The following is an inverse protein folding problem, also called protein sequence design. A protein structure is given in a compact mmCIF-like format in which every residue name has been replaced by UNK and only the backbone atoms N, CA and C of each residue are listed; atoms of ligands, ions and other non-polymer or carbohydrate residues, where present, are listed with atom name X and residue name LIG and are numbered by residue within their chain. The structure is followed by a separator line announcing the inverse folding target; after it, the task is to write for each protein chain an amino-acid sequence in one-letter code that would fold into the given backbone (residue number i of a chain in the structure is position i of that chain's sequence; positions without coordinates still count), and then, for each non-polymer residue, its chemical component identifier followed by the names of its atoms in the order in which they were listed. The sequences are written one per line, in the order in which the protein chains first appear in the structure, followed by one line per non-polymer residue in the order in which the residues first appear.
data_IF_031151437072
#
_entry.id   IF_031151437072
#
_cell.length_a   1.000
_cell.length_b   1.000
_cell.length_c   1.000
_cell.angle_alpha   90.00
_cell.angle_beta   90.00
_cell.angle_gamma   90.00
#
_symmetry.space_group_name_H-M   'P 1'
#
loop_
_entity.id
_entity.type
_entity.pdbx_description
1 polymer ?
#
# COMPACT_ATOMS: atom_id res chain seq x y z
N UNK A 1 7.16 7.96 -13.36
CA UNK A 1 7.36 9.38 -13.24
C UNK A 1 6.54 10.25 -13.20
N UNK A 2 5.94 10.75 -12.18
CA UNK A 2 4.59 11.01 -11.68
C UNK A 2 4.29 12.71 -12.95
N UNK A 3 3.37 12.79 -13.45
CA UNK A 3 2.76 13.45 -14.34
C UNK A 3 2.25 14.68 -13.61
N UNK A 4 2.63 15.33 -12.85
CA UNK A 4 3.15 16.34 -12.14
C UNK A 4 3.42 17.46 -12.84
N UNK A 5 2.43 18.62 -13.41
CA UNK A 5 2.73 19.65 -14.50
C UNK A 5 4.06 20.78 -14.02
N UNK A 6 5.31 20.12 -13.60
CA UNK A 6 6.43 20.97 -13.05
C UNK A 6 6.89 22.46 -13.73
N UNK A 7 6.56 22.07 -14.88
CA UNK A 7 7.22 23.18 -16.09
C UNK A 7 6.34 24.50 -16.01
N UNK A 8 4.63 24.16 -15.05
CA UNK A 8 3.89 25.36 -15.09
C UNK A 8 4.23 26.25 -13.43
N UNK A 9 5.02 27.69 -13.72
CA UNK A 9 4.80 28.26 -12.81
C UNK A 9 4.01 28.32 -11.68
N UNK A 10 2.73 28.45 -12.16
CA UNK A 10 1.20 29.20 -11.15
C UNK A 10 1.51 27.66 -10.72
N UNK A 11 1.55 26.20 -11.38
CA UNK A 11 1.51 25.57 -10.30
C UNK A 11 2.38 25.15 -9.36
N UNK A 12 3.88 25.52 -9.53
CA UNK A 12 5.00 25.54 -8.77
C UNK A 12 4.46 26.37 -7.66
N UNK A 13 4.10 27.88 -7.96
CA UNK A 13 3.93 29.35 -7.10
C UNK A 13 3.03 28.19 -5.66
N UNK A 14 1.60 27.85 -6.52
CA UNK A 14 0.78 27.25 -5.64
C UNK A 14 1.04 26.04 -4.49
N UNK A 15 1.84 25.01 -5.13
CA UNK A 15 2.51 24.05 -4.62
C UNK A 15 4.05 24.17 -3.52
N UNK A 16 4.26 25.61 -3.78
CA UNK A 16 5.42 26.32 -2.60
C UNK A 16 4.54 26.73 -1.42
N UNK A 17 3.49 27.47 -1.76
CA UNK A 17 3.04 28.47 -0.77
C UNK A 17 1.97 27.63 -0.11
N UNK A 18 1.15 26.97 -0.49
CA UNK A 18 0.67 25.40 0.13
C UNK A 18 2.08 24.24 1.13
N UNK A 19 2.82 24.03 0.52
CA UNK A 19 4.12 23.77 1.77
C UNK A 19 4.34 24.25 2.81
N UNK A 20 4.57 25.62 2.34
CA UNK A 20 5.13 26.41 3.33
C UNK A 20 4.29 26.40 4.71
N UNK A 21 2.76 26.72 4.01
CA UNK A 21 1.43 26.95 5.18
C UNK A 21 1.54 26.10 5.93
N UNK A 22 1.66 24.58 5.75
CA UNK A 22 1.23 23.64 6.31
C UNK A 22 3.05 23.48 7.15
N UNK A 23 4.19 23.27 6.70
CA UNK A 23 5.53 23.17 7.14
C UNK A 23 5.60 24.23 8.58
N UNK A 24 4.86 25.43 8.16
CA UNK A 24 4.92 26.38 9.19
C UNK A 24 4.06 26.10 10.48
N UNK A 25 2.64 25.53 9.87
CA UNK A 25 1.98 25.40 11.05
C UNK A 25 2.17 23.89 11.80
N UNK A 26 2.71 23.17 11.40
CA UNK A 26 3.51 22.17 11.89
C UNK A 26 4.42 22.58 13.06
N UNK A 27 5.56 23.36 12.38
CA UNK A 27 6.46 24.04 13.41
C UNK A 27 6.09 24.68 14.48
N UNK A 28 4.48 25.17 14.12
CA UNK A 28 3.75 26.35 15.39
C UNK A 28 3.12 25.18 16.70
N UNK A 29 3.01 24.01 16.05
CA UNK A 29 2.52 22.99 16.87
C UNK A 29 3.57 22.09 17.80
N UNK A 30 4.36 22.39 17.45
CA UNK A 30 5.60 21.83 17.87
C UNK A 30 5.65 20.25 18.28
N UNK A 31 4.94 19.87 17.38
CA UNK A 31 4.57 18.13 17.27
C UNK A 31 5.83 17.86 16.37
N UNK A 32 6.61 16.69 16.22
CA UNK A 32 7.50 15.91 15.41
C UNK A 32 6.88 15.22 14.34
N UNK A 33 7.45 15.33 13.23
CA UNK A 33 6.94 14.46 11.99
C UNK A 33 6.44 13.06 12.22
N UNK A 34 7.37 12.45 12.83
CA UNK A 34 7.27 10.80 13.38
C UNK A 34 5.50 10.91 14.63
N UNK A 35 5.48 11.64 15.37
CA UNK A 35 4.30 11.84 15.99
C UNK A 35 2.75 11.80 15.19
N UNK A 36 3.20 12.61 13.93
CA UNK A 36 2.06 12.93 13.46
C UNK A 36 1.89 11.98 12.45
N UNK A 37 3.02 11.60 11.78
CA UNK A 37 3.35 10.15 10.88
C UNK A 37 1.90 8.86 11.35
N UNK A 38 2.45 8.98 12.94
CA UNK A 38 1.87 7.50 13.69
C UNK A 38 0.00 7.97 13.26
N UNK A 39 -0.24 8.63 14.41
CA UNK A 39 -1.34 9.56 14.07
C UNK A 39 -2.47 9.31 12.89
N UNK A 40 -1.75 9.91 11.68
CA UNK A 40 -2.51 10.01 10.43
C UNK A 40 -2.12 8.67 9.73
N UNK A 41 -1.15 7.60 10.35
CA UNK A 41 -0.92 6.51 9.35
C UNK A 41 -0.58 6.72 8.00
N UNK A 42 0.40 8.06 7.96
CA UNK A 42 1.28 8.03 6.78
C UNK A 42 2.49 8.33 6.79
N UNK A 43 3.29 7.52 5.98
CA UNK A 43 4.64 7.62 6.12
C UNK A 43 5.39 9.07 6.32
N UNK A 44 6.20 9.00 6.84
CA UNK A 44 6.85 10.26 7.67
C UNK A 44 7.86 10.87 6.28
N UNK A 45 8.45 10.10 5.57
CA UNK A 45 8.56 10.36 3.94
C UNK A 45 8.21 11.22 3.65
N UNK A 46 6.35 10.86 3.79
CA UNK A 46 5.69 11.46 2.44
C UNK A 46 5.16 12.99 3.04
N UNK A 47 5.25 12.95 4.96
CA UNK A 47 5.16 14.56 5.50
C UNK A 47 6.29 15.19 5.24
N UNK A 48 7.36 14.93 4.85
CA UNK A 48 8.62 15.39 4.55
C UNK A 48 8.27 16.11 3.24
N UNK A 49 7.79 15.09 1.71
CA UNK A 49 7.77 15.75 0.45
C UNK A 49 7.15 16.59 0.75
N UNK A 50 6.02 16.71 1.91
CA UNK A 50 5.02 17.94 1.43
C UNK A 50 5.56 18.92 1.86
N UNK A 51 6.36 19.19 2.84
CA UNK A 51 7.08 20.21 3.86
C UNK A 51 7.85 20.87 2.68
N UNK A 52 8.81 20.22 2.37
CA UNK A 52 9.66 20.41 1.12
C UNK A 52 9.16 20.60 -0.25
N UNK A 53 8.03 20.45 -0.71
CA UNK A 53 7.66 20.69 -2.17
C UNK A 53 7.68 19.54 -3.40
N UNK A 54 8.23 18.45 -2.77
CA UNK A 54 8.48 17.27 -3.53
C UNK A 54 7.77 16.20 -3.86
N UNK A 55 6.40 16.74 -4.03
CA UNK A 55 4.85 16.41 -4.49
C UNK A 55 5.65 14.90 -5.19
N UNK A 56 6.35 14.84 -6.29
CA UNK A 56 6.45 14.00 -7.42
C UNK A 56 7.08 12.83 -7.02
N UNK A 57 7.83 12.75 -5.54
CA UNK A 57 8.66 11.56 -5.16
C UNK A 57 7.46 10.90 -4.36
N UNK A 58 5.97 11.30 -3.97
CA UNK A 58 4.94 10.04 -3.85
C UNK A 58 4.06 9.77 -4.94
N UNK A 59 4.56 7.98 -5.10
CA UNK A 59 4.18 7.50 -5.88
C UNK A 59 2.50 6.63 -6.29
N UNK A 60 2.01 7.70 -5.18
CA UNK A 60 0.88 7.81 -5.98
C UNK A 60 -0.21 9.00 -6.01
N UNK A 61 -0.15 9.83 -6.74
CA UNK A 61 -1.09 11.16 -6.57
C UNK A 61 -2.68 11.18 -5.98
N UNK A 62 -3.50 10.12 -5.52
CA UNK A 62 -5.01 9.47 -5.44
C UNK A 62 -4.52 9.75 -4.24
N UNK A 63 -3.64 9.26 -3.30
CA UNK A 63 -3.29 9.60 -2.02
C UNK A 63 -2.40 10.52 -1.56
N UNK A 64 -1.93 11.44 -2.59
CA UNK A 64 -1.22 12.60 -2.13
C UNK A 64 -2.68 13.72 -1.76
N UNK A 65 -3.35 14.36 -2.55
CA UNK A 65 -4.67 14.90 -2.09
C UNK A 65 -5.13 14.78 -1.02
N UNK A 66 -5.11 13.37 0.10
CA UNK A 66 -5.94 12.85 1.22
C UNK A 66 -4.51 13.43 1.53
N UNK A 67 -3.59 13.01 1.67
CA UNK A 67 -2.23 13.13 2.60
C UNK A 67 -2.19 15.09 3.04
N UNK A 68 -2.24 15.42 2.13
CA UNK A 68 -2.13 16.89 2.11
C UNK A 68 -3.41 17.23 3.10
N UNK A 69 -4.50 17.28 2.53
CA UNK A 69 -6.20 17.48 3.54
C UNK A 69 -6.11 16.98 4.62
N UNK A 70 -6.01 15.36 4.99
CA UNK A 70 -5.69 14.68 6.18
C UNK A 70 -4.59 16.14 7.03
N UNK A 71 -3.42 16.28 6.59
CA UNK A 71 -2.27 16.89 7.36
C UNK A 71 -2.81 18.27 7.81
N UNK A 72 -3.22 19.18 6.98
CA UNK A 72 -3.46 20.77 6.99
C UNK A 72 -4.95 20.38 7.85
N UNK A 73 -5.80 19.21 8.13
CA UNK A 73 -6.82 19.06 9.02
C UNK A 73 -6.75 18.58 10.35
N UNK A 74 -5.22 17.92 10.71
CA UNK A 74 -4.74 17.87 11.89
C UNK A 74 -3.85 18.99 12.33
N UNK A 75 -3.73 19.99 11.63
CA UNK A 75 -2.28 21.27 12.37
C UNK A 75 -3.84 22.18 12.01
N UNK A 76 -5.47 22.14 11.91
CA UNK A 76 -6.20 22.93 11.49
C UNK A 76 -5.82 24.49 10.89
N UNK A 77 -5.01 23.61 9.60
CA UNK A 77 -4.45 24.66 8.68
C UNK A 77 -6.04 25.06 7.97
N UNK A 78 -6.40 26.28 7.38
CA UNK A 78 -6.99 25.88 6.30
C UNK A 78 -6.11 26.31 5.05
N UNK A 79 -6.42 25.33 4.01
CA UNK A 79 -5.74 25.12 2.55
C UNK A 79 -7.17 24.58 1.94
N UNK A 80 -8.42 25.29 1.72
CA UNK A 80 -9.63 25.06 0.75
C UNK A 80 -9.17 26.01 -0.35
N UNK A 81 -8.84 27.54 -0.53
CA UNK A 81 -8.27 27.79 -1.68
C UNK A 81 -7.64 26.71 -2.44
N UNK A 82 -6.37 26.50 -1.88
CA UNK A 82 -4.87 25.96 -2.57
C UNK A 82 -5.36 24.60 -3.24
N UNK A 83 -6.38 24.10 -2.32
CA UNK A 83 -7.14 22.68 -2.45
C UNK A 83 -7.93 22.50 -4.09
N UNK A 84 -8.65 23.14 -4.30
CA UNK A 84 -9.48 24.14 -4.89
C UNK A 84 -8.42 24.22 -6.63
N UNK A 85 -7.50 25.02 -6.68
CA UNK A 85 -7.02 25.12 -7.95
C UNK A 85 -6.07 23.79 -8.07
N UNK A 86 -5.40 23.36 -6.91
CA UNK A 86 -4.76 22.12 -6.93
C UNK A 86 -5.39 20.58 -8.21
N UNK A 87 -6.67 20.79 -7.48
CA UNK A 87 -7.46 19.47 -8.31
C UNK A 87 -7.72 19.79 -9.53
N UNK A 88 -7.10 21.35 -10.25
CA UNK A 88 -7.65 21.52 -11.52
C UNK A 88 -6.16 20.26 -12.11
N UNK A 89 -5.41 20.41 -11.88
CA UNK A 89 -3.60 19.56 -12.17
C UNK A 89 -3.90 18.36 -12.11
N UNK A 90 -4.59 17.42 -10.75
CA UNK A 90 -5.00 16.60 -10.91
C UNK A 90 -5.84 15.89 -11.57
N UNK A 91 -6.78 16.04 -11.58
CA UNK A 91 -8.43 16.01 -12.60
C UNK A 91 -7.91 16.01 -14.33
N UNK A 92 -6.94 15.97 -15.06
CA UNK A 92 -6.29 15.87 -16.06
C UNK A 92 -6.90 14.21 -16.57
N UNK A 93 -7.32 14.02 -17.65
CA UNK A 93 -7.35 12.65 -17.47
C UNK A 93 -6.30 11.73 -18.01
N UNK A 94 -4.93 12.55 -18.30
CA UNK A 94 -3.94 11.52 -18.24
C UNK A 94 -3.17 11.09 -17.22
N UNK A 95 -3.86 11.77 -16.13
CA UNK A 95 -3.64 11.46 -14.86
C UNK A 95 -4.73 10.36 -14.25
N UNK A 96 -5.24 10.22 -14.23
CA UNK A 96 -6.39 9.19 -14.08
C UNK A 96 -6.51 8.04 -14.94
N UNK A 97 -5.94 7.80 -16.27
CA UNK A 97 -5.58 6.76 -16.59
C UNK A 97 -4.25 6.06 -16.51
N UNK A 98 -3.13 6.86 -15.76
CA UNK A 98 -1.71 6.48 -15.37
C UNK A 98 -2.01 5.63 -14.10
N UNK A 99 -3.23 5.74 -12.99
CA UNK A 99 -3.68 5.99 -11.75
C UNK A 99 -4.13 4.15 -11.94
N UNK A 100 -5.15 4.38 -12.91
CA UNK A 100 -5.61 3.05 -13.75
C UNK A 100 -4.92 2.13 -13.76
N UNK A 101 -4.36 2.34 -15.06
CA UNK A 101 -2.92 1.32 -15.17
C UNK A 101 -1.87 0.95 -13.96
N UNK A 102 -1.53 1.67 -13.30
CA UNK A 102 -0.68 1.58 -11.70
C UNK A 102 -1.20 0.66 -10.71
N UNK A 103 -2.56 0.74 -10.74
CA UNK A 103 -3.67 0.09 -9.80
C UNK A 103 -3.77 -1.25 -10.20
N UNK A 104 -4.05 -1.88 -12.11
CA UNK A 104 -3.68 -2.80 -12.58
C UNK A 104 -2.31 -3.42 -12.72
N UNK A 105 -1.26 -2.71 -12.79
CA UNK A 105 0.17 -2.84 -12.62
C UNK A 105 0.08 -3.96 -11.43
N UNK A 106 -0.03 -3.38 -10.20
CA UNK A 106 0.47 -3.54 -8.62
C UNK A 106 -0.25 -4.90 -9.00
N UNK A 107 0.18 -6.03 -9.44
CA UNK A 107 -0.33 -7.53 -8.91
C UNK A 107 -0.94 -7.73 -7.38
N UNK A 108 -2.28 -8.13 -7.27
CA UNK A 108 -2.25 -8.55 -5.75
C UNK A 108 -0.70 -9.37 -5.00
N UNK A 109 -0.35 -9.03 -4.47
CA UNK A 109 0.71 -9.59 -3.68
C UNK A 109 0.22 -11.32 -3.61
N UNK A 110 1.08 -12.62 -3.91
CA UNK A 110 0.37 -13.48 -4.28
C UNK A 110 0.54 -14.41 -2.83
N UNK A 111 -0.73 -14.09 -1.89
CA UNK A 111 -1.06 -14.86 -0.42
C UNK A 111 -1.85 -15.69 -0.67
N UNK A 112 -2.16 -16.13 -2.16
CA UNK A 112 -2.91 -17.09 -2.58
C UNK A 112 -2.23 -18.03 -3.01
N UNK A 113 -0.69 -18.10 -3.26
CA UNK A 113 0.39 -18.78 -3.82
C UNK A 113 1.10 -19.58 -2.49
N UNK A 114 0.65 -19.18 -1.40
CA UNK A 114 1.26 -19.58 -0.08
C UNK A 114 0.43 -20.78 0.51
N UNK A 115 -1.41 -20.16 0.48
CA UNK A 115 -2.35 -21.26 0.85
C UNK A 115 -2.28 -22.58 -0.15
N UNK A 116 -1.97 -22.33 -1.80
CA UNK A 116 -1.93 -23.58 -2.19
C UNK A 116 -1.19 -24.44 -2.15
N UNK A 117 0.27 -24.02 -1.67
CA UNK A 117 0.99 -24.89 -1.28
C UNK A 117 0.96 -25.63 0.17
N UNK A 118 0.11 -25.16 0.91
CA UNK A 118 0.05 -25.90 2.53
C UNK A 118 -1.31 -26.80 2.42
N UNK A 119 -1.80 -26.24 1.25
CA UNK A 119 -3.15 -27.45 1.09
C UNK A 119 -2.56 -28.17 0.05
N UNK A 120 -1.31 -28.43 -0.87
CA UNK A 120 -0.66 -29.36 -1.70
C UNK A 120 0.09 -30.38 -0.82
N UNK A 121 0.62 -30.49 0.56
CA UNK A 121 1.44 -30.68 1.74
C UNK A 121 0.16 -31.50 2.36
N UNK A 122 -0.87 -30.92 2.95
CA UNK A 122 -1.33 -31.21 3.65
C UNK A 122 -2.78 -32.78 2.84
N UNK A 123 -2.75 -32.55 1.27
CA UNK A 123 -3.14 -33.64 0.47
C UNK A 123 -2.56 -34.62 0.83
N UNK A 124 -0.83 -34.90 0.14
CA UNK A 124 0.36 -35.41 -0.05
C UNK A 124 0.29 -36.25 1.52
N UNK A 125 0.13 -35.85 2.48
CA UNK A 125 0.18 -36.40 4.00
C UNK A 125 -0.80 -37.32 4.54
N UNK A 126 -1.63 -36.86 3.80
CA UNK A 126 -3.19 -38.19 3.84
C UNK A 126 -3.07 -38.90 3.30
N UNK A 127 -2.45 -38.96 2.18
CA UNK A 127 -2.33 -40.12 0.90
C UNK A 127 -1.19 -40.79 1.56
N UNK A 128 -0.08 -40.47 1.99
CA UNK A 128 0.99 -40.82 2.51
C UNK A 128 0.50 -41.52 4.00
N UNK A 129 -0.27 -41.32 5.15
CA UNK A 129 -0.88 -41.86 5.90
C UNK A 129 -1.98 -42.85 5.45
N UNK A 130 -2.44 -42.93 4.43
CA UNK A 130 -3.36 -43.85 3.47
C UNK A 130 -2.86 -44.79 3.39
N UNK A 131 -1.52 -45.13 2.56
CA UNK A 131 -0.46 -46.25 1.98
C UNK A 131 -0.32 -46.35 3.37
N UNK A 132 0.44 -46.37 4.23
CA UNK A 132 1.03 -46.81 5.53
C UNK A 132 -0.24 -47.74 6.25
N UNK A 133 -1.40 -47.11 6.33
CA UNK A 133 -2.46 -48.36 6.92
C UNK A 133 -2.65 -49.59 6.26
N UNK A 134 -2.57 -49.85 4.96
CA UNK A 134 -3.10 -50.10 3.87
C UNK A 134 -1.75 -51.16 3.87
N UNK A 135 -0.42 -50.81 3.78
CA UNK A 135 0.62 -51.61 3.64
C UNK A 135 0.71 -52.37 4.98
N UNK A 136 0.45 -51.73 6.02
CA UNK A 136 0.13 -52.36 7.19
C UNK A 136 -0.77 -53.77 7.50
N UNK A 137 -2.54 -53.32 6.84
CA UNK A 137 -3.11 -54.00 6.92
C UNK A 137 -3.00 -55.37 6.13
N UNK A 138 -2.20 -55.21 5.16
CA UNK A 138 -1.97 -56.47 3.80
C UNK A 138 -0.73 -57.30 4.42
N UNK A 139 0.42 -56.93 5.25
CA UNK A 139 1.28 -57.74 6.17
C UNK A 139 0.75 -58.14 7.30
N UNK A 140 -0.62 -57.89 7.88
CA UNK A 140 -1.57 -58.29 9.08
C UNK A 140 -2.03 -59.65 8.29
N UNK A 141 -2.58 -59.42 7.25
CA UNK A 141 -3.43 -60.58 6.54
C UNK A 141 -2.70 -61.55 5.98
N UNK A 142 -1.52 -61.01 5.21
CA UNK A 142 -0.40 -62.14 5.07
C UNK A 142 0.07 -63.16 5.91
N UNK A 143 0.60 -62.13 7.13
CA UNK A 143 0.86 -62.99 8.17
C UNK A 143 -0.13 -64.35 8.70
N UNK A 144 -1.53 -63.76 9.13
CA UNK A 144 -2.68 -64.70 9.38
C UNK A 144 -2.40 -65.82 8.69
N UNK A 145 -2.18 -65.63 7.33
CA UNK A 145 -2.59 -66.42 5.79
C UNK A 145 -1.16 -67.63 6.23
N UNK A 146 0.14 -67.43 6.60
CA UNK A 146 1.08 -68.05 7.00
C UNK A 146 1.15 -68.96 8.16
N UNK A 147 0.61 -68.51 8.85
CA UNK A 147 -0.15 -69.32 10.53
C UNK A 147 -1.11 -70.10 10.37
N UNK A 148 -1.74 -70.44 9.11
CA UNK A 148 -3.02 -71.05 9.19
C UNK A 148 -2.35 -72.32 7.98
N UNK A 149 -1.11 -72.68 7.18
CA UNK A 149 -0.97 -73.67 6.42
C UNK A 149 0.12 -73.84 7.66
#
# INVERSE_FOLDING_TARGET
MSNIPLSNQNFRDLTESLSLKIKLARKKSRRKIETISRILKIRPEYLNYIEENKFHMIPENIYLKSFIKNYATFLKVDIRPEMLELKKYFNNPKNELSNVIQKQLKTPRPKAKLLIITFVILLCLIIFVGKLKNDVLLYSTFNNFILLI
#
